data_IF_271862970253
#
_entry.id   IF_271862970253
#
_cell.length_a   1.000
_cell.length_b   1.000
_cell.length_c   1.000
_cell.angle_alpha   90.00
_cell.angle_beta   90.00
_cell.angle_gamma   90.00
#
_symmetry.space_group_name_H-M   'P 1'
#
loop_
_entity.id
_entity.type
_entity.pdbx_description
1 polymer ?
#
# COMPACT_ATOMS: atom_id res chain seq x y z
N UNK A 1 -20.58 1.63 -41.89
CA UNK A 1 -19.70 -0.02 -40.72
C UNK A 1 -18.46 0.66 -40.60
N UNK A 2 -17.81 0.50 -39.60
CA UNK A 2 -15.87 0.57 -39.44
C UNK A 2 -15.70 -0.28 -38.64
N UNK A 3 -15.42 -1.47 -38.40
CA UNK A 3 -15.06 -2.03 -37.18
C UNK A 3 -13.65 -1.92 -36.51
N UNK A 4 -13.43 -1.41 -35.68
CA UNK A 4 -12.96 -0.39 -35.17
C UNK A 4 -12.19 -1.75 -34.37
N UNK A 5 -10.85 -2.80 -34.38
CA UNK A 5 -10.16 -3.52 -34.01
C UNK A 5 -9.62 -2.72 -33.05
N UNK A 6 -9.70 -2.91 -31.78
CA UNK A 6 -9.39 -2.76 -30.41
C UNK A 6 -7.95 -4.00 -30.42
N UNK A 7 -7.10 -3.05 -30.88
CA UNK A 7 -5.80 -3.82 -30.73
C UNK A 7 -5.08 -3.97 -29.10
N UNK A 8 -5.38 -5.25 -28.75
CA UNK A 8 -4.67 -5.37 -27.53
C UNK A 8 -3.24 -5.16 -27.70
N UNK A 9 -3.07 -3.58 -27.19
CA UNK A 9 -1.36 -3.46 -26.95
C UNK A 9 -0.87 -4.58 -25.82
N UNK A 10 -0.18 -5.49 -26.40
CA UNK A 10 0.85 -6.58 -25.53
C UNK A 10 1.93 -5.88 -25.36
N UNK A 11 2.29 -5.50 -24.29
CA UNK A 11 3.38 -4.34 -24.22
C UNK A 11 4.60 -5.75 -24.26
N UNK A 12 5.66 -5.86 -24.99
CA UNK A 12 6.67 -6.81 -25.73
C UNK A 12 7.51 -7.11 -24.58
N UNK A 13 7.52 -6.45 -23.10
CA UNK A 13 8.27 -6.44 -22.28
C UNK A 13 7.66 -7.24 -20.53
N UNK A 14 6.25 -7.91 -20.74
CA UNK A 14 6.13 -8.78 -19.51
C UNK A 14 6.90 -9.78 -19.61
N UNK A 15 8.69 -9.36 -18.96
CA UNK A 15 9.62 -10.50 -18.47
C UNK A 15 8.75 -10.81 -17.10
N UNK A 16 8.70 -12.60 -17.51
CA UNK A 16 9.10 -13.71 -15.96
C UNK A 16 9.42 -12.69 -15.26
N UNK A 17 9.38 -11.77 -14.37
CA UNK A 17 10.69 -11.12 -13.39
C UNK A 17 9.15 -11.87 -12.00
N UNK A 18 9.76 -11.61 -11.38
CA UNK A 18 8.24 -12.18 -10.10
C UNK A 18 7.73 -10.73 -9.66
N UNK A 19 6.91 -11.34 -8.90
CA UNK A 19 6.02 -9.69 -8.84
C UNK A 19 6.89 -8.91 -7.31
N UNK A 20 6.35 -7.75 -7.53
CA UNK A 20 6.89 -6.69 -6.17
C UNK A 20 5.67 -6.90 -5.20
N UNK A 21 5.70 -6.83 -4.19
CA UNK A 21 4.49 -6.68 -3.32
C UNK A 21 4.51 -4.78 -2.71
N UNK A 22 3.82 -4.61 -2.72
CA UNK A 22 3.72 -3.21 -2.35
C UNK A 22 2.44 -2.80 -1.83
N UNK A 23 2.65 -2.05 -0.59
CA UNK A 23 1.69 -1.41 0.21
C UNK A 23 1.17 0.06 0.22
N UNK A 24 0.08 0.04 -0.57
CA UNK A 24 -1.10 0.91 -0.72
C UNK A 24 -1.47 1.93 0.37
N UNK A 25 -1.10 3.01 0.78
CA UNK A 25 -1.67 2.87 2.48
C UNK A 25 -1.91 4.57 2.39
N UNK A 26 -3.79 5.43 2.78
CA UNK A 26 -3.76 6.31 3.48
C UNK A 26 -3.33 6.48 4.63
N UNK A 27 -2.42 7.24 5.25
CA UNK A 27 -2.05 7.52 6.23
C UNK A 27 -2.25 9.36 7.23
N UNK A 28 -2.31 9.40 7.93
CA UNK A 28 -2.27 10.81 9.03
C UNK A 28 -0.78 10.85 9.06
N UNK A 29 -0.62 12.47 9.53
CA UNK A 29 0.53 13.19 9.51
C UNK A 29 1.34 11.95 11.26
N UNK A 30 0.56 11.59 12.00
CA UNK A 30 0.90 10.63 13.03
C UNK A 30 0.77 8.91 12.90
N UNK A 31 1.10 8.90 11.61
CA UNK A 31 0.82 7.45 10.77
C UNK A 31 -0.48 6.50 11.08
N UNK A 32 -1.37 7.61 11.24
CA UNK A 32 -2.83 6.60 12.01
C UNK A 32 -3.59 6.46 10.38
N UNK A 33 -4.06 4.82 10.21
CA UNK A 33 -4.36 4.29 8.70
C UNK A 33 -5.86 3.97 8.82
N UNK A 34 -6.41 3.95 10.29
CA UNK A 34 -7.83 3.27 10.83
C UNK A 34 -8.78 4.10 10.15
N UNK A 35 -9.60 2.96 9.55
CA UNK A 35 -10.90 4.53 9.15
C UNK A 35 -11.08 5.43 8.43
N UNK A 36 -10.31 5.83 7.33
CA UNK A 36 -10.13 6.76 6.90
C UNK A 36 -11.00 7.33 5.69
N UNK A 37 -12.03 6.34 4.98
CA UNK A 37 -12.61 7.16 4.48
C UNK A 37 -14.74 7.16 4.50
N UNK A 38 -14.72 6.29 5.90
CA UNK A 38 -16.16 7.01 6.55
C UNK A 38 -15.85 6.54 8.27
N UNK A 39 -17.06 7.24 9.04
CA UNK A 39 -16.61 7.30 10.66
C UNK A 39 -16.97 5.43 11.31
N UNK A 40 -17.78 4.93 10.34
CA UNK A 40 -18.01 3.39 10.34
C UNK A 40 -17.09 2.58 9.68
N UNK A 41 -16.30 2.47 9.08
CA UNK A 41 -15.31 1.85 8.23
C UNK A 41 -14.63 1.07 9.44
N UNK A 42 -14.16 1.69 10.19
CA UNK A 42 -13.59 0.41 11.53
C UNK A 42 -13.48 1.29 12.92
N UNK A 43 -14.64 1.02 13.27
CA UNK A 43 -14.71 0.98 14.52
C UNK A 43 -14.09 0.70 16.22
N UNK A 44 -13.24 -0.47 15.61
CA UNK A 44 -13.19 -1.97 16.37
C UNK A 44 -11.57 -0.65 17.49
N UNK A 45 -11.68 -1.60 18.67
CA UNK A 45 -11.18 -0.60 19.70
C UNK A 45 -11.68 0.74 19.95
N UNK A 46 -13.01 0.91 20.29
CA UNK A 46 -13.17 2.22 20.30
C UNK A 46 -13.36 3.51 19.98
N UNK A 47 -12.69 3.14 18.28
CA UNK A 47 -12.01 4.29 17.36
C UNK A 47 -13.32 4.91 16.72
N UNK A 48 -13.65 6.48 16.73
CA UNK A 48 -14.51 7.36 16.94
C UNK A 48 -14.54 8.48 15.71
N UNK A 49 -13.16 8.89 15.20
CA UNK A 49 -13.07 9.58 14.06
C UNK A 49 -12.75 8.83 12.79
N UNK A 50 -13.53 7.93 12.47
CA UNK A 50 -13.21 7.34 11.13
C UNK A 50 -13.44 8.87 10.04
N UNK A 51 -13.89 8.29 8.82
CA UNK A 51 -13.88 9.29 7.44
C UNK A 51 -13.01 10.20 7.65
N UNK A 52 -11.81 10.39 8.56
CA UNK A 52 -10.94 11.53 8.32
C UNK A 52 -9.99 12.17 7.55
N UNK A 53 -9.81 11.55 6.56
CA UNK A 53 -9.21 11.38 4.74
C UNK A 53 -10.43 12.78 4.29
N UNK A 54 -11.55 12.31 4.00
CA UNK A 54 -13.04 12.98 3.62
C UNK A 54 -12.72 14.56 3.12
N UNK A 55 -12.36 15.47 4.57
CA UNK A 55 -12.33 16.54 4.21
C UNK A 55 -11.27 17.41 3.58
N UNK A 56 -9.59 16.26 3.24
CA UNK A 56 -8.82 16.78 2.73
C UNK A 56 -8.19 15.91 1.17
N UNK A 57 -9.81 15.52 0.75
CA UNK A 57 -9.90 15.07 -0.70
C UNK A 57 -10.05 16.22 -1.75
N UNK A 58 -8.78 16.41 -2.97
CA UNK A 58 -8.88 17.13 -3.74
C UNK A 58 -8.58 16.44 -4.98
N UNK A 59 -9.08 17.45 -6.32
CA UNK A 59 -9.09 16.62 -7.71
C UNK A 59 -7.56 15.80 -8.42
N UNK A 60 -6.63 15.76 -7.40
CA UNK A 60 -5.53 14.84 -7.46
C UNK A 60 -5.18 13.87 -7.08
N UNK A 61 -6.59 13.32 -5.74
CA UNK A 61 -6.17 12.10 -5.00
C UNK A 61 -7.16 10.91 -6.18
N UNK A 62 -7.89 11.43 -6.77
CA UNK A 62 -8.33 10.24 -7.76
C UNK A 62 -7.10 9.67 -8.53
N UNK A 63 -6.38 10.85 -9.43
CA UNK A 63 -5.18 10.53 -10.48
C UNK A 63 -4.02 9.79 -9.53
N UNK A 64 -3.86 10.14 -7.97
CA UNK A 64 -2.43 9.32 -7.81
C UNK A 64 -2.87 8.11 -7.18
N UNK A 65 -4.33 7.37 -6.95
CA UNK A 65 -5.29 6.32 -6.85
C UNK A 65 -4.59 5.47 -8.04
N UNK A 66 -5.33 6.42 -8.96
CA UNK A 66 -5.75 5.37 -10.28
C UNK A 66 -4.08 5.10 -10.75
N UNK A 67 -3.30 6.26 -11.48
CA UNK A 67 -2.51 6.61 -12.15
C UNK A 67 -0.92 5.58 -11.44
N UNK A 68 -0.51 5.85 -9.91
CA UNK A 68 0.27 5.96 -9.49
C UNK A 68 -0.14 4.41 -8.23
N UNK A 69 -0.81 4.36 -8.19
CA UNK A 69 -1.12 2.42 -7.55
C UNK A 69 -2.06 1.23 -8.66
N UNK A 70 -3.12 2.16 -8.78
CA UNK A 70 -4.04 0.84 -9.39
C UNK A 70 -3.87 0.41 -11.14
N UNK A 71 -2.58 1.33 -11.76
CA UNK A 71 -2.24 0.93 -12.61
C UNK A 71 -1.04 0.39 -12.86
N UNK A 72 -0.65 -0.25 -11.48
CA UNK A 72 0.93 -0.86 -11.26
C UNK A 72 -0.08 -2.43 -10.78
N UNK A 73 -1.17 -2.63 -10.59
CA UNK A 73 -2.11 -3.77 -10.15
C UNK A 73 -1.88 -4.83 -11.33
N UNK A 74 -1.16 -6.25 -10.86
CA UNK A 74 -1.46 -7.39 -11.76
C UNK A 74 -2.34 -8.18 -10.91
N UNK A 75 -2.27 -7.58 -9.21
CA UNK A 75 -3.06 -8.78 -8.31
C UNK A 75 -3.28 -7.81 -6.86
N UNK A 76 -4.31 -8.21 -6.13
CA UNK A 76 -4.58 -7.67 -4.95
C UNK A 76 -4.23 -8.64 -3.78
N UNK A 77 -4.29 -8.14 -2.43
CA UNK A 77 -3.66 -9.16 -1.63
C UNK A 77 -4.67 -8.40 -0.15
N UNK A 78 -5.98 -9.11 0.33
CA UNK A 78 -6.71 -8.21 1.00
C UNK A 78 -6.41 -9.07 2.55
N UNK A 79 -6.33 -8.44 3.35
CA UNK A 79 -6.76 -9.16 4.63
C UNK A 79 -8.39 -9.26 4.87
N UNK A 80 -9.50 -10.33 6.18
CA UNK A 80 -10.87 -10.05 6.01
C UNK A 80 -11.72 -8.96 5.98
N UNK A 81 -10.83 -7.94 7.46
CA UNK A 81 -11.60 -6.90 7.39
C UNK A 81 -12.00 -6.11 6.25
N UNK A 82 -10.71 -5.64 5.48
CA UNK A 82 -10.70 -4.53 4.39
C UNK A 82 -11.27 -5.29 3.17
N UNK A 83 -11.13 -6.77 3.00
CA UNK A 83 -12.22 -7.56 2.33
C UNK A 83 -14.00 -7.36 2.36
N UNK A 84 -14.09 -7.68 3.90
CA UNK A 84 -15.75 -7.41 4.29
C UNK A 84 -16.09 -6.34 3.97
N UNK A 85 -15.20 -5.13 4.16
CA UNK A 85 -15.96 -3.48 3.76
C UNK A 85 -15.67 -2.91 2.04
N UNK A 86 -14.91 -3.62 1.55
CA UNK A 86 -14.60 -3.68 -0.05
C UNK A 86 -15.38 -3.91 -0.49
N UNK A 87 -15.56 -5.15 -0.89
CA UNK A 87 -16.50 -6.23 -1.45
C UNK A 87 -17.97 -5.40 -1.68
N UNK A 88 -18.91 -5.12 -0.44
CA UNK A 88 -20.32 -4.79 -0.82
C UNK A 88 -19.98 -3.39 -2.14
N UNK A 89 -19.33 -2.40 -1.51
CA UNK A 89 -19.22 -1.21 -1.99
C UNK A 89 -18.67 -1.36 -3.77
N UNK A 90 -17.39 -2.39 -4.08
CA UNK A 90 -16.43 -2.27 -5.13
C UNK A 90 -17.48 -3.64 -6.61
N UNK A 91 -18.28 -3.92 -5.99
CA UNK A 91 -18.89 -5.30 -7.00
C UNK A 91 -20.21 -4.57 -6.90
N UNK A 92 -20.83 -3.39 -6.58
CA UNK A 92 -22.28 -2.10 -6.61
C UNK A 92 -21.49 -1.25 -7.52
N UNK A 93 -20.36 -0.97 -7.74
CA UNK A 93 -19.88 -0.08 -7.82
C UNK A 93 -20.32 0.61 -9.83
N UNK A 94 -21.44 1.39 -10.15
CA UNK A 94 -21.77 1.84 -10.71
C UNK A 94 -21.07 1.93 -12.20
N UNK A 95 -20.06 2.59 -11.84
CA UNK A 95 -19.09 2.35 -13.50
C UNK A 95 -17.84 1.39 -13.60
N UNK A 96 -18.15 0.30 -13.38
CA UNK A 96 -17.35 -0.86 -13.98
C UNK A 96 -15.97 -0.86 -14.54
N UNK A 97 -16.17 -0.04 -15.45
CA UNK A 97 -15.37 0.51 -16.77
C UNK A 97 -14.00 1.51 -15.84
N UNK A 98 -14.11 1.81 -14.67
CA UNK A 98 -13.56 2.69 -14.15
C UNK A 98 -12.14 1.72 -13.72
N UNK A 99 -10.65 2.16 -13.73
CA UNK A 99 -9.56 0.95 -12.94
C UNK A 99 -9.24 0.66 -11.46
N UNK A 100 -9.88 1.08 -10.91
CA UNK A 100 -10.19 0.75 -9.16
C UNK A 100 -10.89 -0.43 -9.40
N UNK A 101 -12.35 0.04 -9.56
CA UNK A 101 -13.38 -0.81 -9.64
C UNK A 101 -12.90 -1.79 -10.72
N UNK A 102 -12.66 -1.79 -12.24
CA UNK A 102 -11.96 -3.18 -12.65
C UNK A 102 -11.11 -3.68 -12.22
N UNK A 103 -9.95 -3.42 -11.44
CA UNK A 103 -8.67 -4.21 -10.45
C UNK A 103 -9.75 -5.06 -9.76
N UNK A 104 -10.47 -4.13 -8.47
CA UNK A 104 -10.95 -5.28 -7.82
C UNK A 104 -11.95 -6.03 -7.78
N UNK A 105 -12.63 -5.90 -9.28
CA UNK A 105 -13.67 -6.73 -9.36
C UNK A 105 -13.06 -8.05 -10.33
N UNK A 106 -12.20 -8.03 -11.24
CA UNK A 106 -11.62 -8.53 -11.92
C UNK A 106 -10.25 -9.45 -12.25
N UNK A 107 -9.39 -8.60 -11.16
CA UNK A 107 -8.05 -8.87 -11.08
C UNK A 107 -7.67 -10.39 -9.97
N UNK A 108 -7.09 -11.34 -10.12
CA UNK A 108 -6.82 -11.96 -9.15
C UNK A 108 -6.58 -11.39 -7.72
N UNK A 109 -7.55 -11.73 -6.96
CA UNK A 109 -7.53 -11.49 -5.36
C UNK A 109 -6.98 -12.85 -4.27
N UNK A 110 -6.30 -12.57 -3.75
CA UNK A 110 -5.66 -13.08 -2.53
C UNK A 110 -6.48 -12.76 -0.99
N UNK A 111 -6.92 -13.21 -0.26
CA UNK A 111 -7.87 -13.41 0.60
C UNK A 111 -7.31 -13.95 2.03
N UNK A 112 -6.41 -13.10 2.99
CA UNK A 112 -5.66 -13.74 4.41
C UNK A 112 -7.07 -14.07 5.27
N UNK A 113 -7.87 -15.07 5.58
CA UNK A 113 -8.62 -15.51 6.47
C UNK A 113 -8.43 -16.75 6.57
N UNK A 114 -8.73 -17.56 7.53
CA UNK A 114 -8.70 -18.71 8.30
C UNK A 114 -9.98 -19.12 8.18
N UNK A 115 -11.04 -18.29 8.33
CA UNK A 115 -12.63 -18.70 8.47
C UNK A 115 -13.63 -18.71 7.50
N UNK A 116 -13.24 -17.76 6.76
CA UNK A 116 -14.12 -17.59 5.24
C UNK A 116 -13.95 -19.13 4.73
N UNK A 117 -15.04 -18.99 3.86
CA UNK A 117 -15.33 -20.79 3.06
C UNK A 117 -14.96 -20.11 1.96
N UNK A 118 -14.50 -20.45 0.62
CA UNK A 118 -14.70 -20.69 -0.54
C UNK A 118 -15.33 -19.12 -1.44
N UNK A 119 -16.93 -20.20 -0.97
CA UNK A 119 -17.71 -19.35 -1.15
C UNK A 119 -18.95 -18.51 -0.67
N UNK A 120 -18.33 -18.43 0.42
CA UNK A 120 -17.86 -16.59 1.04
C UNK A 120 -17.50 -15.62 0.86
N UNK A 121 -16.11 -16.39 0.25
CA UNK A 121 -14.87 -15.26 -0.44
C UNK A 121 -15.01 -14.88 -2.02
N UNK A 122 -16.32 -15.20 -2.38
CA UNK A 122 -16.57 -15.64 -3.91
C UNK A 122 -17.15 -13.61 -4.33
N UNK A 123 -15.52 -13.31 -4.91
CA UNK A 123 -15.67 -11.73 -5.40
C UNK A 123 -14.81 -11.76 -6.58
N UNK A 124 -15.35 -12.27 -7.86
CA UNK A 124 -14.05 -12.49 -9.00
C UNK A 124 -13.66 -13.29 -8.60
N UNK A 125 -11.77 -13.57 -9.21
CA UNK A 125 -10.96 -14.58 -8.94
C UNK A 125 -10.22 -14.48 -7.58
N UNK A 126 -11.00 -14.52 -6.63
CA UNK A 126 -10.34 -14.74 -5.49
C UNK A 126 -9.97 -16.06 -5.27
N UNK A 127 -8.84 -16.08 -4.41
CA UNK A 127 -8.03 -17.82 -3.88
C UNK A 127 -7.83 -16.95 -2.40
N UNK A 128 -8.32 -17.70 -1.73
CA UNK A 128 -8.06 -17.82 0.63
C UNK A 128 -7.22 -18.43 0.91
N UNK A 129 -5.97 -17.40 1.14
CA UNK A 129 -4.90 -17.79 1.62
C UNK A 129 -5.06 -18.63 3.31
N UNK A 130 -5.05 -19.23 4.47
CA UNK A 130 -5.05 -19.62 5.23
C UNK A 130 -3.52 -20.23 5.85
N UNK A 131 -3.43 -20.41 7.36
CA UNK A 131 -1.91 -20.69 7.77
C UNK A 131 -1.03 -19.65 7.66
N UNK A 132 -0.21 -19.69 7.38
CA UNK A 132 1.34 -19.56 6.84
C UNK A 132 1.24 -18.09 5.84
N UNK A 133 1.06 -16.72 6.18
CA UNK A 133 0.43 -16.34 4.91
C UNK A 133 2.09 -15.18 4.44
N UNK A 134 2.94 -15.34 5.54
CA UNK A 134 4.19 -15.29 5.14
C UNK A 134 5.01 -16.17 4.00
N UNK A 135 4.83 -17.42 4.35
CA UNK A 135 5.17 -18.28 3.21
C UNK A 135 5.01 -18.40 2.04
N UNK A 136 3.08 -18.44 2.20
CA UNK A 136 2.27 -18.33 0.75
C UNK A 136 2.27 -17.01 -0.17
N UNK A 137 2.21 -15.92 0.58
CA UNK A 137 2.95 -14.48 -0.09
C UNK A 137 3.97 -14.76 -0.34
N UNK A 138 5.50 -15.13 0.01
CA UNK A 138 6.69 -15.38 -0.37
C UNK A 138 6.59 -16.39 -1.89
N UNK A 139 5.41 -17.21 -1.91
CA UNK A 139 5.15 -17.90 -3.04
C UNK A 139 4.55 -17.38 -4.52
N UNK A 140 3.73 -16.46 -3.84
CA UNK A 140 2.87 -15.83 -4.72
C UNK A 140 3.88 -14.62 -5.43
N UNK A 141 4.86 -14.33 -4.63
CA UNK A 141 6.03 -13.04 -5.22
C UNK A 141 6.40 -13.99 -6.27
N UNK A 142 6.85 -14.90 -6.38
CA UNK A 142 7.63 -15.84 -7.21
C UNK A 142 6.76 -15.97 -8.86
N UNK A 143 5.75 -15.49 -8.83
CA UNK A 143 4.83 -15.68 -9.92
C UNK A 143 5.30 -14.88 -10.93
N UNK A 144 4.90 -15.10 -12.09
CA UNK A 144 5.33 -13.60 -13.23
C UNK A 144 4.51 -12.81 -13.45
N UNK A 145 4.53 -11.28 -12.69
CA UNK A 145 3.82 -10.41 -13.11
C UNK A 145 5.02 -9.20 -12.42
N UNK A 146 4.18 -7.93 -12.68
CA UNK A 146 3.93 -6.58 -12.23
C UNK A 146 3.85 -6.59 -10.66
N UNK A 147 2.94 -6.51 -10.20
CA UNK A 147 2.84 -6.02 -8.88
C UNK A 147 1.22 -6.74 -8.11
N UNK A 148 2.15 -7.04 -7.04
CA UNK A 148 1.03 -7.34 -5.97
C UNK A 148 0.26 -6.44 -4.60
N UNK A 149 -0.38 -5.40 -4.92
CA UNK A 149 -0.55 -4.85 -4.43
C UNK A 149 -2.23 -5.20 -2.56
N UNK A 150 -1.45 -4.45 -1.75
CA UNK A 150 -2.10 -4.36 -0.77
C UNK A 150 -2.66 -3.17 -0.25
N UNK A 151 -4.16 -3.07 -0.21
CA UNK A 151 -4.95 -1.79 0.36
C UNK A 151 -5.43 -2.17 1.48
N UNK A 152 -4.61 -0.47 2.06
CA UNK A 152 -5.51 -1.11 4.00
C UNK A 152 -5.05 -2.19 4.55
N UNK A 153 -5.53 -3.13 5.02
CA UNK A 153 -5.27 -4.32 6.19
C UNK A 153 -4.18 -4.07 7.22
N UNK A 154 -4.19 -3.41 8.13
CA UNK A 154 -3.69 -2.87 9.00
C UNK A 154 -2.50 -4.13 9.45
N UNK A 155 -3.32 -5.63 10.16
CA UNK A 155 -2.28 -6.36 10.56
C UNK A 155 -1.27 -7.21 9.66
N UNK A 156 -2.28 -7.57 8.24
CA UNK A 156 -1.82 -7.37 7.47
C UNK A 156 -0.19 -6.77 6.76
N UNK A 157 -0.39 -5.53 6.52
CA UNK A 157 0.65 -4.62 6.52
C UNK A 157 1.89 -4.92 7.08
N UNK A 158 1.46 -4.86 8.63
CA UNK A 158 2.51 -4.96 9.75
C UNK A 158 2.92 -6.39 9.81
N UNK A 159 2.45 -7.45 9.15
CA UNK A 159 3.32 -8.97 9.23
C UNK A 159 3.98 -9.11 8.15
N UNK A 160 3.42 -8.39 7.04
CA UNK A 160 4.33 -8.30 5.59
C UNK A 160 5.44 -7.18 5.75
N UNK A 161 5.42 -6.27 6.33
CA UNK A 161 6.51 -5.35 6.96
C UNK A 161 7.78 -6.03 7.60
N UNK A 162 7.06 -6.44 8.65
CA UNK A 162 8.36 -7.22 10.02
C UNK A 162 8.65 -8.69 9.21
N UNK A 163 8.50 -9.26 8.24
CA UNK A 163 8.22 -10.12 7.46
C UNK A 163 10.21 -9.69 6.11
N UNK A 164 9.41 -8.47 6.32
CA UNK A 164 10.92 -7.81 4.95
C UNK A 164 10.48 -8.31 3.82
N UNK A 165 8.90 -8.71 3.32
CA UNK A 165 8.22 -9.16 2.51
C UNK A 165 7.90 -7.91 1.31
N UNK A 166 8.12 -6.58 1.94
CA UNK A 166 7.40 -5.34 1.10
C UNK A 166 8.75 -4.44 0.29
N UNK A 167 8.36 -4.31 -1.08
CA UNK A 167 9.20 -3.97 -1.75
C UNK A 167 9.01 -2.62 -2.41
N UNK A 168 7.98 -1.96 -2.20
CA UNK A 168 7.30 -0.79 -2.15
C UNK A 168 6.69 -0.15 -1.00
N UNK A 169 6.31 1.02 -0.69
CA UNK A 169 5.69 1.81 0.19
C UNK A 169 5.08 3.09 -0.71
N UNK A 170 3.73 2.63 -0.90
CA UNK A 170 3.41 4.13 -1.53
C UNK A 170 1.83 4.77 0.00
N UNK A 171 2.76 5.97 0.41
CA UNK A 171 1.88 6.45 1.21
C UNK A 171 1.72 7.67 0.62
N UNK A 172 0.04 8.02 1.18
CA UNK A 172 -0.55 9.25 1.05
C UNK A 172 -1.04 9.77 2.14
N UNK A 173 -0.36 10.55 2.37
CA UNK A 173 0.00 11.62 3.74
C UNK A 173 -0.93 12.73 3.91
N UNK A 174 -2.47 12.24 4.30
CA UNK A 174 -3.12 13.87 4.80
C UNK A 174 -2.24 14.21 5.98
N UNK A 175 -2.84 15.77 5.55
CA UNK A 175 -2.27 16.96 6.53
C UNK A 175 -2.84 17.02 8.05
N UNK A 176 -3.23 15.89 8.82
CA UNK A 176 -4.39 15.58 9.76
C UNK A 176 -3.50 15.05 10.86
N UNK A 177 -3.66 15.47 12.24
CA UNK A 177 -3.77 14.05 12.88
C UNK A 177 -4.66 13.66 13.59
N UNK A 178 -4.66 12.51 13.73
CA UNK A 178 -5.74 11.74 14.52
C UNK A 178 -5.94 11.53 15.41
N UNK A 179 -4.27 11.14 16.15
CA UNK A 179 -4.14 10.98 17.78
C UNK A 179 -4.48 9.69 18.08
N UNK A 180 -5.51 8.91 18.15
CA UNK A 180 -6.24 7.65 18.10
C UNK A 180 -6.13 6.71 16.94
N UNK A 181 -5.74 5.31 17.18
CA UNK A 181 -6.04 4.75 16.12
C UNK A 181 -4.92 3.88 15.73
N UNK A 182 -5.09 2.69 14.94
CA UNK A 182 -4.31 1.63 14.05
C UNK A 182 -3.05 2.53 13.40
N UNK A 183 -1.86 2.27 13.77
CA UNK A 183 -0.71 2.79 13.12
C UNK A 183 0.02 2.09 11.88
N UNK A 184 0.64 2.32 10.70
CA UNK A 184 1.08 1.55 10.10
C UNK A 184 2.29 0.92 10.79
N UNK A 185 3.00 2.07 11.46
CA UNK A 185 4.21 1.55 11.72
C UNK A 185 3.95 1.78 13.65
N UNK A 186 4.11 1.12 14.61
CA UNK A 186 4.46 1.10 16.02
C UNK A 186 5.65 0.38 16.65
N UNK A 187 5.50 0.30 17.80
CA UNK A 187 6.59 -0.07 18.95
C UNK A 187 7.02 -1.73 18.34
N UNK A 188 6.16 -2.07 17.38
CA UNK A 188 6.38 -3.74 17.87
C UNK A 188 7.06 -3.59 15.87
N UNK A 189 7.19 -2.21 14.84
CA UNK A 189 7.49 -2.61 13.57
C UNK A 189 9.19 -2.77 13.71
N UNK A 190 9.69 -3.91 12.86
CA UNK A 190 10.68 -4.17 12.40
C UNK A 190 11.37 -2.66 11.71
N UNK A 191 12.38 -2.33 12.69
CA UNK A 191 13.20 -1.00 12.71
C UNK A 191 13.48 -1.26 11.01
N UNK A 192 13.18 -0.30 9.93
CA UNK A 192 13.66 -0.60 8.50
C UNK A 192 14.05 1.26 8.17
N UNK A 193 15.09 1.94 7.56
CA UNK A 193 15.09 3.11 6.77
C UNK A 193 14.75 2.79 5.03
N UNK A 194 14.26 3.95 4.91
CA UNK A 194 13.73 4.01 3.70
C UNK A 194 14.84 4.86 2.39
N UNK A 195 14.87 4.49 1.16
CA UNK A 195 14.82 5.40 0.46
C UNK A 195 13.67 5.92 -0.54
N UNK A 196 13.89 7.47 -0.26
CA UNK A 196 12.74 7.74 -1.34
C UNK A 196 12.84 8.11 -2.75
N UNK A 197 11.99 7.52 -3.44
CA UNK A 197 12.15 6.83 -4.83
C UNK A 197 11.20 8.06 -5.42
N UNK A 198 10.38 8.37 -4.89
CA UNK A 198 9.14 9.78 -5.28
C UNK A 198 9.10 10.53 -4.25
N UNK A 199 8.11 11.39 -4.09
CA UNK A 199 7.15 12.64 -3.85
C UNK A 199 6.77 14.01 -4.69
N UNK A 200 5.36 13.65 -4.17
CA UNK A 200 4.54 15.07 -4.63
C UNK A 200 3.60 14.79 -3.57
N UNK A 201 3.90 16.81 -3.60
CA UNK A 201 2.57 17.21 -2.89
C UNK A 201 1.55 17.52 -3.61
N UNK A 202 0.54 17.59 -3.75
CA UNK A 202 -0.90 18.17 -4.08
C UNK A 202 -0.89 19.88 -3.45
N UNK A 203 -1.60 19.96 -4.25
CA UNK A 203 -2.47 21.66 -4.03
C UNK A 203 -3.37 21.94 -2.73
N UNK A 204 -3.83 20.76 -2.93
CA UNK A 204 -4.61 20.08 -1.90
C UNK A 204 -4.32 20.10 -0.06
N UNK A 205 -2.26 19.76 -0.21
CA UNK A 205 -1.69 19.08 0.77
C UNK A 205 -1.88 18.24 1.48
N UNK A 206 -1.92 17.26 0.62
CA UNK A 206 -1.72 15.82 0.24
C UNK A 206 -0.05 15.43 -0.04
N UNK A 207 0.37 14.45 0.51
CA UNK A 207 1.78 14.66 0.62
C UNK A 207 1.84 12.81 -0.54
N UNK A 208 2.34 12.70 -1.60
CA UNK A 208 2.48 10.89 -1.86
C UNK A 208 3.96 10.61 -1.71
N UNK A 209 4.39 9.79 -1.37
CA UNK A 209 5.95 9.11 -0.83
C UNK A 209 5.66 7.78 -1.43
N UNK A 210 6.80 7.90 -2.60
CA UNK A 210 6.91 6.31 -2.88
C UNK A 210 8.52 5.97 -2.18
N UNK A 211 8.40 4.96 -1.03
CA UNK A 211 9.76 4.68 -0.58
C UNK A 211 9.79 3.01 -0.56
N UNK A 212 11.17 2.91 -0.96
CA UNK A 212 11.61 1.44 -0.93
C UNK A 212 12.06 1.26 0.26
N UNK A 213 12.44 0.42 0.93
CA UNK A 213 13.11 0.14 2.48
C UNK A 213 14.60 -0.89 2.52
N UNK A 214 15.35 -0.37 3.00
CA UNK A 214 16.47 -0.27 3.24
C UNK A 214 17.09 -0.42 4.21
N UNK A 215 18.64 -0.61 4.66
CA UNK A 215 18.54 -1.47 5.88
C UNK A 215 18.77 0.05 6.62
N UNK A 216 18.17 -0.37 8.44
CA UNK A 216 18.26 0.37 9.07
C UNK A 216 19.81 0.69 9.89
N UNK A 217 20.30 1.87 9.90
CA UNK A 217 21.51 2.11 10.75
C UNK A 217 21.12 3.08 11.68
N UNK A 218 21.86 3.34 12.66
CA UNK A 218 22.24 4.46 13.89
C UNK A 218 23.37 5.15 13.82
N UNK A 219 23.60 6.32 14.19
CA UNK A 219 25.03 6.80 14.14
C UNK A 219 24.83 8.14 15.11
N UNK A 220 26.16 8.25 15.60
CA UNK A 220 26.23 9.53 16.30
C UNK A 220 27.03 10.69 15.48
N UNK A 221 26.05 12.35 16.27
CA UNK A 221 26.56 13.37 16.25
C UNK A 221 27.93 13.49 16.45
N UNK A 222 29.28 13.48 15.99
CA UNK A 222 30.35 13.99 16.45
C UNK A 222 30.46 15.58 17.22
N UNK A 223 30.83 15.85 17.64
CA UNK A 223 31.14 17.00 18.83
C UNK A 223 31.42 17.97 17.44
N UNK A 224 32.12 17.71 16.49
CA UNK A 224 32.48 19.02 15.42
C UNK A 224 31.37 18.90 14.29
N UNK A 225 30.10 18.45 14.45
CA UNK A 225 28.97 18.52 13.50
C UNK A 225 29.45 17.21 12.43
N UNK A 226 30.19 17.00 12.44
CA UNK A 226 30.55 15.72 10.87
C UNK A 226 29.71 14.30 11.40
N UNK A 227 29.38 13.93 10.36
CA UNK A 227 28.62 12.52 10.68
C UNK A 227 29.91 11.39 10.34
N UNK A 228 30.03 10.33 11.18
CA UNK A 228 30.73 9.65 10.65
C UNK A 228 29.43 8.65 10.07
N UNK A 229 29.47 8.81 8.74
CA UNK A 229 28.94 7.37 7.87
C UNK A 229 30.05 6.68 7.65
N UNK A 230 29.52 5.42 8.21
CA UNK A 230 30.44 4.17 7.68
C UNK A 230 29.64 3.99 6.52
N UNK A 231 29.33 4.58 4.95
CA UNK A 231 28.93 4.05 3.53
C UNK A 231 30.31 3.35 3.35
N UNK A 232 30.65 2.22 3.16
CA UNK A 232 30.87 1.37 1.08
C UNK A 232 32.21 2.63 0.71
N UNK A 233 33.22 3.19 1.29
CA UNK A 233 34.16 3.64 0.63
C UNK A 233 34.09 4.91 -0.84
N UNK A 234 32.85 5.93 -0.46
CA UNK A 234 32.66 7.23 -0.44
C UNK A 234 32.52 8.08 1.01
N UNK A 235 33.93 8.84 0.97
CA UNK A 235 33.13 10.17 2.21
C UNK A 235 32.53 11.30 1.80
N UNK A 236 31.39 11.07 2.12
CA UNK A 236 30.33 12.48 2.04
C UNK A 236 30.06 12.97 2.85
N UNK A 237 30.97 14.26 3.11
CA UNK A 237 30.88 15.15 4.39
C UNK A 237 29.74 15.82 3.99
N UNK A 238 28.92 15.93 5.00
CA UNK A 238 27.77 17.09 5.21
C UNK A 238 27.92 18.06 6.41
N UNK A 239 28.11 19.19 5.90
CA UNK A 239 27.71 20.03 6.64
C UNK A 239 26.54 20.65 7.36
N UNK A 240 26.00 20.28 8.60
CA UNK A 240 24.76 20.78 9.28
C UNK A 240 25.01 22.24 9.10
N UNK A 241 24.34 22.92 8.32
CA UNK A 241 24.32 24.72 8.51
C UNK A 241 23.58 25.18 10.28
N UNK A 242 24.10 25.40 11.13
CA UNK A 242 23.87 26.44 12.31
C UNK A 242 22.48 27.28 11.81
#
# INVERSE_FOLDING_TARGET
MVQGVIELVTHPDRKESPMKLSLNIFVSLDGVMQGPGAPQEDTTGGFTRGGWLVPHLDEEFGRIVDEEWFAHADAVLLGRTTFDMMRPYWSAYPNQEELVARVLNTFPKYLVSDTLTDEQAAWGPTTVIRGDVVEQVRAIKQQPGRELQVHGSWQLAQTLHNAGLVDTYRLLVFPVVVGQGKRLFDEHSRPTAFRTVSRTATAGGLTHLVLEPTEFTSGDLTADGTTDLEADGTEVSATVPA
#
